data_IF_422381595872
#
_entry.id   IF_422381595872
#
_cell.length_a   1.000
_cell.length_b   1.000
_cell.length_c   1.000
_cell.angle_alpha   90.00
_cell.angle_beta   90.00
_cell.angle_gamma   90.00
#
_symmetry.space_group_name_H-M   'P 1'
#
loop_
_entity.id
_entity.type
_entity.pdbx_description
1 polymer ?
#
# COMPACT_ATOMS: atom_id res chain seq x y z
N UNK A 1 -18.55 6.16 1.16
CA UNK A 1 -17.77 5.65 0.63
C UNK A 1 -18.59 4.22 0.19
N UNK A 2 -18.01 3.75 -1.51
CA UNK A 2 -17.83 2.75 -2.24
C UNK A 2 -16.85 1.72 -2.38
N UNK A 3 -17.26 0.60 -2.91
CA UNK A 3 -15.79 0.06 -3.31
C UNK A 3 -14.64 0.26 -4.25
N UNK A 4 -15.44 1.00 -5.52
CA UNK A 4 -13.60 1.63 -6.14
C UNK A 4 -14.12 3.05 -6.11
N UNK A 5 -15.17 4.16 -5.41
CA UNK A 5 -14.83 5.46 -5.63
C UNK A 5 -15.78 5.97 -4.34
N UNK A 6 -14.94 7.03 -4.23
CA UNK A 6 -15.63 7.81 -3.08
C UNK A 6 -16.20 8.86 -3.35
N UNK A 7 -17.59 9.67 -2.54
CA UNK A 7 -18.25 10.79 -2.88
C UNK A 7 -17.68 11.74 -1.78
N UNK A 8 -17.68 12.75 -1.61
CA UNK A 8 -17.91 14.12 -0.72
C UNK A 8 -18.81 15.07 -1.33
N UNK A 9 -19.38 14.99 -0.50
CA UNK A 9 -21.06 16.01 -0.66
C UNK A 9 -20.95 16.92 0.00
N UNK A 10 -20.96 18.31 0.73
CA UNK A 10 -21.06 19.14 1.23
C UNK A 10 -21.96 20.33 1.08
N UNK A 11 -22.78 21.00 2.43
CA UNK A 11 -23.64 22.17 1.59
C UNK A 11 -22.46 23.53 1.61
N UNK A 12 -23.11 24.16 0.05
CA UNK A 12 -22.25 25.91 0.42
C UNK A 12 -22.74 27.04 0.80
N UNK A 13 -21.68 27.72 1.95
CA UNK A 13 -22.06 28.19 2.72
C UNK A 13 -22.21 29.57 1.47
N UNK A 14 -23.57 30.85 2.07
CA UNK A 14 -24.01 31.63 1.16
C UNK A 14 -23.03 32.66 0.89
N UNK A 15 -23.29 33.46 -0.26
CA UNK A 15 -21.61 33.81 -0.65
C UNK A 15 -20.53 33.18 -1.00
N UNK A 16 -20.31 31.84 -1.10
CA UNK A 16 -18.57 31.35 -1.43
C UNK A 16 -19.40 30.79 -2.53
N UNK A 17 -18.89 30.67 -3.65
CA UNK A 17 -18.45 30.19 -5.42
C UNK A 17 -17.94 28.64 -4.97
N UNK A 18 -18.11 27.46 -5.14
CA UNK A 18 -17.24 26.21 -5.51
C UNK A 18 -17.17 25.86 -6.80
N UNK A 19 -16.11 26.11 -7.11
CA UNK A 19 -15.51 25.76 -8.48
C UNK A 19 -16.62 24.30 -9.58
N UNK A 20 -17.35 23.67 -8.52
CA UNK A 20 -18.32 22.10 -9.25
C UNK A 20 -19.19 22.39 -7.95
N UNK A 21 -20.14 23.84 -7.76
CA UNK A 21 -21.33 23.40 -6.95
C UNK A 21 -22.65 23.44 -7.92
N UNK A 22 -23.44 22.74 -7.53
CA UNK A 22 -24.48 21.84 -7.69
C UNK A 22 -25.76 22.54 -7.03
N UNK A 23 -26.81 23.33 -7.83
CA UNK A 23 -28.21 23.63 -7.42
C UNK A 23 -28.98 22.69 -7.67
N UNK A 24 -29.74 22.44 -6.16
CA UNK A 24 -30.88 21.55 -6.21
C UNK A 24 -32.43 22.01 -5.35
N UNK A 25 -33.21 22.16 -6.23
CA UNK A 25 -34.48 22.42 -5.95
C UNK A 25 -34.93 21.82 -4.92
N UNK A 26 -35.09 21.39 -3.70
CA UNK A 26 -35.58 20.52 -2.99
C UNK A 26 -36.70 20.99 -1.88
N UNK A 27 -38.47 20.56 -2.03
CA UNK A 27 -39.00 21.14 -1.10
C UNK A 27 -39.66 22.58 -0.88
N UNK A 28 -39.36 23.14 -2.08
CA UNK A 28 -39.63 24.31 -2.57
C UNK A 28 -38.28 25.74 -2.36
N UNK A 29 -37.35 25.00 -1.52
CA UNK A 29 -36.20 25.60 -1.14
C UNK A 29 -34.86 25.19 -2.31
N UNK A 30 -33.93 26.46 -2.28
CA UNK A 30 -33.05 26.04 -3.07
C UNK A 30 -31.68 25.76 -2.54
N UNK A 31 -30.96 24.63 -2.39
CA UNK A 31 -29.59 24.50 -2.16
C UNK A 31 -28.31 24.47 -3.14
N UNK A 32 -27.75 24.79 -2.38
CA UNK A 32 -26.25 24.99 -3.19
C UNK A 32 -25.06 23.54 -2.66
N UNK A 33 -24.82 22.94 -2.89
CA UNK A 33 -23.75 21.69 -2.64
C UNK A 33 -22.72 21.33 -3.38
N UNK A 34 -21.55 21.36 -3.32
CA UNK A 34 -20.52 21.06 -3.51
C UNK A 34 -20.12 19.76 -3.70
N UNK A 35 -19.85 18.98 -4.62
CA UNK A 35 -19.91 17.25 -4.68
C UNK A 35 -18.66 17.08 -5.79
N UNK A 36 -17.97 16.34 -5.02
CA UNK A 36 -16.95 15.92 -6.20
C UNK A 36 -16.74 14.25 -5.97
N UNK A 37 -16.29 13.54 -7.21
CA UNK A 37 -16.09 12.01 -7.81
C UNK A 37 -14.56 12.34 -7.09
N UNK A 38 -14.09 11.08 -6.62
CA UNK A 38 -12.81 10.77 -6.24
C UNK A 38 -12.69 8.63 -6.90
N UNK A 39 -12.07 8.70 -8.11
CA UNK A 39 -12.05 7.79 -8.43
C UNK A 39 -10.85 7.21 -7.89
N UNK A 40 -10.46 5.66 -7.85
CA UNK A 40 -9.67 4.82 -7.07
C UNK A 40 -9.57 5.47 -5.64
N UNK A 41 -10.67 6.52 -4.83
CA UNK A 41 -10.85 6.04 -3.28
C UNK A 41 -11.23 5.47 -2.67
N UNK A 42 -12.41 4.18 -3.29
CA UNK A 42 -12.83 3.28 -2.90
C UNK A 42 -12.10 1.95 -1.88
N UNK A 43 -12.67 1.66 -1.30
CA UNK A 43 -12.08 0.89 -0.14
C UNK A 43 -11.05 -0.16 -0.54
N UNK A 44 -11.85 -0.86 -1.89
CA UNK A 44 -11.20 -1.89 -2.32
C UNK A 44 -9.97 -1.54 -3.29
N UNK A 45 -9.77 -0.49 -4.06
CA UNK A 45 -8.67 0.47 -4.45
C UNK A 45 -7.74 1.04 -3.15
N UNK A 46 -7.83 1.11 -2.06
CA UNK A 46 -7.18 2.20 -1.39
C UNK A 46 -6.19 0.56 -0.51
N UNK A 47 -7.17 -0.66 -0.32
CA UNK A 47 -6.63 -2.03 0.28
C UNK A 47 -5.55 -2.49 -0.70
N UNK A 48 -6.12 -2.25 -1.77
CA UNK A 48 -5.05 -2.89 -3.51
C UNK A 48 -3.93 -2.03 -3.26
N UNK A 49 -3.90 -0.63 -3.25
CA UNK A 49 -2.93 0.37 -3.36
C UNK A 49 -2.07 0.15 -2.12
N UNK A 50 -2.17 0.21 -0.94
CA UNK A 50 -1.91 -0.37 0.09
C UNK A 50 -0.71 -1.36 0.38
N UNK A 51 -2.06 -2.53 -0.17
CA UNK A 51 -1.31 -3.84 -0.20
C UNK A 51 0.21 -4.15 -0.98
N UNK A 52 0.32 -3.06 -2.34
CA UNK A 52 1.10 -3.15 -3.45
C UNK A 52 2.19 -2.38 -2.81
N UNK A 53 1.92 -1.15 -2.14
CA UNK A 53 2.99 -0.46 -1.52
C UNK A 53 3.56 -1.62 -0.24
N UNK A 54 3.33 -2.34 0.36
CA UNK A 54 3.59 -2.97 0.96
C UNK A 54 4.37 -3.90 1.11
N UNK A 55 4.04 -4.62 -0.27
CA UNK A 55 4.99 -6.06 -1.01
C UNK A 55 5.87 -4.96 -1.53
N UNK A 56 6.47 -4.15 -2.18
CA UNK A 56 7.01 -3.69 -2.64
C UNK A 56 8.33 -3.04 -1.67
N UNK A 57 7.33 -2.43 -0.52
CA UNK A 57 8.48 -2.24 0.44
C UNK A 57 9.38 -3.91 1.35
N UNK A 58 8.74 -4.50 1.23
CA UNK A 58 9.10 -5.82 2.00
C UNK A 58 9.99 -6.48 0.76
N UNK A 59 9.29 -6.55 -0.29
CA UNK A 59 10.23 -7.00 -1.34
C UNK A 59 12.14 -6.49 -1.21
N UNK A 60 11.62 -4.85 -1.24
CA UNK A 60 13.45 -4.26 -1.49
C UNK A 60 13.90 -5.07 -0.08
N UNK A 61 13.16 -4.61 1.26
CA UNK A 61 13.77 -5.01 1.89
C UNK A 61 14.74 -5.92 1.97
N UNK A 62 14.08 -7.34 1.88
CA UNK A 62 14.34 -9.16 1.37
C UNK A 62 15.30 -8.88 0.73
N UNK A 63 15.47 -7.96 -0.38
CA UNK A 63 16.64 -7.73 -0.98
C UNK A 63 17.58 -7.29 -0.52
N UNK A 64 17.65 -6.39 0.55
CA UNK A 64 18.70 -5.68 1.45
C UNK A 64 18.96 -6.89 2.15
N UNK A 65 18.52 -7.82 2.91
CA UNK A 65 18.72 -8.70 3.71
C UNK A 65 19.22 -9.89 2.87
N UNK A 66 19.29 -10.16 1.61
CA UNK A 66 20.06 -11.08 1.08
C UNK A 66 21.30 -11.00 0.50
N UNK A 67 21.63 -8.88 0.40
CA UNK A 67 22.91 -8.90 -0.21
C UNK A 67 23.45 -8.61 0.73
N UNK A 68 23.37 -8.13 2.27
CA UNK A 68 24.04 -7.94 3.60
C UNK A 68 24.10 -9.22 4.28
N UNK A 69 23.06 -10.17 4.40
CA UNK A 69 23.60 -11.51 4.99
C UNK A 69 24.42 -11.94 4.21
N UNK A 70 26.12 -12.33 4.46
CA UNK A 70 26.66 -13.54 4.39
C UNK A 70 25.80 -14.78 3.87
N UNK A 71 25.89 -15.33 2.81
CA UNK A 71 25.64 -16.34 3.00
C UNK A 71 26.31 -17.42 3.70
N UNK A 72 26.42 -17.77 5.07
CA UNK A 72 27.30 -18.85 5.81
C UNK A 72 27.74 -19.72 4.56
N UNK A 73 28.50 -20.02 4.12
CA UNK A 73 29.35 -21.18 3.53
C UNK A 73 29.04 -22.17 3.68
N UNK A 74 28.64 -23.69 2.95
CA UNK A 74 27.70 -24.75 3.52
C UNK A 74 29.43 -25.15 4.27
N UNK A 75 30.65 -24.93 4.05
CA UNK A 75 31.55 -25.18 5.17
C UNK A 75 31.44 -24.29 6.31
N UNK A 76 31.05 -23.26 6.22
CA UNK A 76 31.17 -22.75 7.11
C UNK A 76 30.17 -22.83 8.34
N UNK A 77 29.07 -23.30 7.74
CA UNK A 77 27.68 -24.07 8.42
C UNK A 77 27.70 -25.56 8.73
N UNK A 78 28.91 -26.65 7.84
CA UNK A 78 28.87 -28.08 9.00
C UNK A 78 30.31 -27.60 9.73
N UNK A 79 31.17 -26.61 9.59
CA UNK A 79 31.99 -26.65 10.50
C UNK A 79 31.47 -26.46 12.07
N UNK A 80 30.53 -25.24 12.27
CA UNK A 80 29.96 -25.28 13.59
C UNK A 80 29.06 -26.14 14.04
N UNK A 81 28.42 -27.01 13.28
CA UNK A 81 27.20 -27.67 13.56
C UNK A 81 28.08 -29.00 14.12
N UNK A 82 28.56 -29.86 13.29
CA UNK A 82 29.69 -31.06 13.25
C UNK A 82 30.98 -30.66 13.87
N UNK A 83 31.90 -29.63 13.95
CA UNK A 83 32.99 -29.56 14.57
C UNK A 83 34.11 -30.01 13.46
N UNK A 84 33.97 -30.18 12.08
CA UNK A 84 34.33 -30.63 11.25
C UNK A 84 34.99 -30.22 10.10
N UNK A 85 35.99 -29.86 9.42
CA UNK A 85 36.36 -29.34 8.48
C UNK A 85 36.04 -30.26 6.88
N UNK A 86 35.29 -29.53 5.61
CA UNK A 86 34.94 -30.24 4.47
C UNK A 86 35.56 -31.14 4.10
N UNK A 87 37.38 -30.65 4.39
CA UNK A 87 38.36 -31.70 3.68
C UNK A 87 38.15 -32.91 4.49
N UNK A 88 37.74 -33.51 5.95
CA UNK A 88 37.31 -34.98 6.47
C UNK A 88 36.15 -35.66 5.66
N UNK A 89 35.24 -34.51 5.05
CA UNK A 89 34.21 -35.43 4.39
C UNK A 89 34.45 -35.14 2.59
N UNK A 90 35.41 -35.58 2.66
CA UNK A 90 36.02 -36.68 1.19
C UNK A 90 36.01 -37.81 1.70
N UNK A 91 35.15 -38.93 1.54
CA UNK A 91 35.83 -40.69 1.45
C UNK A 91 36.29 -40.74 0.19
N UNK A 92 38.11 -41.02 0.15
CA UNK A 92 38.29 -42.12 -0.77
C UNK A 92 37.87 -43.22 -0.48
#
# INVERSE_FOLDING_TARGET
MGKTSAWLTSKVEEGNQAPKGVRLQLYGQMHNVHTHHCPCHGTDQLRSSLLSTLIQVISEAMDFLRETVPSPDLGQAVKRLCGMSIKEVTVE
#
